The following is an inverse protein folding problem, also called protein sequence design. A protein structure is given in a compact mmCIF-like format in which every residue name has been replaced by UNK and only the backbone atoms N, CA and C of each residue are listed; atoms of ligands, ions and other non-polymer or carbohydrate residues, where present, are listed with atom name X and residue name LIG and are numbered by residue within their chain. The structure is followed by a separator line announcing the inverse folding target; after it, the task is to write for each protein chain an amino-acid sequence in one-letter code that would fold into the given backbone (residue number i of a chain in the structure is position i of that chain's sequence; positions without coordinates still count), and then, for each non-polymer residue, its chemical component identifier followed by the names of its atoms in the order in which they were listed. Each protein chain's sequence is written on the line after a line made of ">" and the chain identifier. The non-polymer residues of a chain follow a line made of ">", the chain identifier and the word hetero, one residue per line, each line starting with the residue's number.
data_IF_297868475416
#
_entry.id   IF_297868475416
#
_cell.length_a   1.000
_cell.length_b   1.000
_cell.length_c   1.000
_cell.angle_alpha   90.00
_cell.angle_beta   90.00
_cell.angle_gamma   90.00
#
_symmetry.space_group_name_H-M   'P 1'
#
loop_
_entity.id
_entity.type
_entity.pdbx_description
1 polymer ?
#
# COMPACT_ATOMS: atom_id res chain seq x y z
N UNK A 1 9.51 26.26 16.33
CA UNK A 1 8.37 25.86 15.62
C UNK A 1 8.02 24.74 15.98
N UNK A 2 6.94 23.84 15.89
CA UNK A 2 6.17 22.91 16.69
C UNK A 2 6.45 21.67 15.65
N UNK A 3 6.78 20.58 15.50
CA UNK A 3 7.27 19.59 14.45
C UNK A 3 6.21 18.19 15.16
N UNK A 4 5.10 17.44 14.32
CA UNK A 4 5.06 16.18 14.79
C UNK A 4 4.48 15.32 13.07
N UNK A 5 5.77 13.80 13.05
CA UNK A 5 5.15 12.88 12.24
C UNK A 5 4.07 12.17 13.06
N UNK A 6 3.47 11.63 12.29
CA UNK A 6 2.21 10.56 12.21
C UNK A 6 2.68 9.14 11.39
N UNK A 7 2.59 8.26 12.19
CA UNK A 7 3.31 7.32 11.08
C UNK A 7 1.91 6.30 11.08
N UNK A 8 1.58 5.41 10.45
CA UNK A 8 0.45 5.21 10.28
C UNK A 8 1.47 3.55 10.10
N UNK A 9 1.47 2.81 10.51
CA UNK A 9 2.29 1.12 10.04
C UNK A 9 1.75 0.48 9.08
N UNK A 10 0.00 0.16 9.02
CA UNK A 10 -0.70 -0.53 8.27
C UNK A 10 -0.19 -0.53 6.70
N UNK A 11 -0.27 1.12 6.59
CA UNK A 11 0.08 1.35 5.18
C UNK A 11 1.49 1.70 4.86
N UNK A 12 2.52 1.63 6.30
CA UNK A 12 4.01 2.48 6.39
C UNK A 12 3.81 4.02 5.85
N UNK A 13 2.81 4.81 5.98
CA UNK A 13 2.70 6.31 5.87
C UNK A 13 3.02 7.21 6.91
N UNK A 14 3.46 7.90 6.24
CA UNK A 14 4.03 9.35 7.13
C UNK A 14 3.38 10.88 7.02
N UNK A 15 2.40 11.17 7.66
CA UNK A 15 1.95 12.80 7.55
C UNK A 15 2.51 13.60 8.30
N UNK A 16 2.54 15.06 8.45
CA UNK A 16 3.36 16.19 9.37
C UNK A 16 2.46 17.05 9.50
N UNK A 17 2.21 17.50 11.17
CA UNK A 17 1.89 18.88 11.31
C UNK A 17 3.20 19.48 11.98
N UNK A 18 2.94 20.94 11.48
CA UNK A 18 4.40 21.97 11.25
C UNK A 18 3.42 22.64 11.87
N UNK A 19 3.80 23.48 13.00
CA UNK A 19 2.64 24.50 14.09
C UNK A 19 3.82 25.69 14.24
N UNK A 20 3.34 26.95 14.34
CA UNK A 20 4.25 27.81 14.79
C UNK A 20 3.07 28.63 16.38
N UNK A 21 3.77 28.12 17.62
CA UNK A 21 3.45 28.34 18.67
C UNK A 21 3.50 29.70 18.99
N UNK A 22 4.02 30.62 18.73
CA UNK A 22 3.77 32.10 18.66
C UNK A 22 2.36 32.63 17.90
N UNK A 23 1.44 32.03 16.86
CA UNK A 23 0.47 32.49 16.29
C UNK A 23 -0.50 31.41 16.38
N UNK A 24 0.00 30.19 17.26
CA UNK A 24 -1.06 29.25 17.20
C UNK A 24 -1.83 28.68 16.40
N UNK A 25 -1.15 28.61 14.97
CA UNK A 25 -1.20 27.99 13.35
C UNK A 25 -0.43 26.59 13.30
N UNK A 26 -1.24 25.85 12.11
CA UNK A 26 -0.37 24.45 12.14
C UNK A 26 -1.11 24.43 10.59
N UNK A 27 -0.11 23.81 9.66
CA UNK A 27 -0.46 22.97 8.70
C UNK A 27 -0.09 21.44 9.03
N UNK A 28 -1.37 20.55 8.50
CA UNK A 28 -1.05 19.40 7.80
C UNK A 28 -0.91 19.06 6.84
N UNK A 29 0.44 17.86 6.60
CA UNK A 29 0.89 17.25 4.97
C UNK A 29 0.72 16.07 4.95
N UNK A 30 -0.13 15.95 3.87
CA UNK A 30 -0.61 14.29 3.83
C UNK A 30 -0.89 13.11 4.51
N UNK A 31 -2.48 14.01 4.97
CA UNK A 31 -3.06 13.48 6.24
C UNK A 31 -3.73 12.13 5.23
N UNK A 32 -3.85 11.32 6.32
CA UNK A 32 -4.57 10.12 6.11
C UNK A 32 -5.70 10.20 6.72
N UNK A 33 -6.67 9.15 6.56
CA UNK A 33 -8.60 9.09 6.83
C UNK A 33 -8.63 9.01 8.14
N UNK A 34 -7.49 8.50 8.86
CA UNK A 34 -7.61 8.94 10.15
C UNK A 34 -7.33 10.29 10.79
N UNK A 35 -8.62 11.18 10.84
CA UNK A 35 -8.13 12.51 11.13
C UNK A 35 -8.34 13.16 12.18
N UNK A 36 -8.84 12.37 12.79
CA UNK A 36 -9.26 12.95 14.53
C UNK A 36 -7.78 12.85 15.14
N UNK A 37 -6.70 12.15 14.57
CA UNK A 37 -5.48 12.24 15.39
C UNK A 37 -5.07 13.68 15.53
N UNK A 38 -5.19 14.21 13.98
CA UNK A 38 -4.48 15.31 13.73
C UNK A 38 -5.12 16.85 14.68
N UNK A 39 -6.75 16.70 14.93
CA UNK A 39 -7.63 17.34 15.24
C UNK A 39 -6.89 17.58 16.93
N UNK A 40 -6.94 16.31 17.31
CA UNK A 40 -6.68 15.95 18.72
C UNK A 40 -5.10 16.44 19.16
N UNK A 41 -4.28 15.71 18.63
CA UNK A 41 -2.57 16.99 18.63
C UNK A 41 -2.84 18.36 18.73
N UNK A 42 -4.09 19.08 17.77
CA UNK A 42 -3.79 20.24 17.23
C UNK A 42 -4.63 20.65 18.54
N UNK A 43 -5.14 20.36 19.25
CA UNK A 43 -5.92 20.89 20.22
C UNK A 43 -5.08 20.93 21.46
N UNK A 44 -4.42 19.82 21.61
CA UNK A 44 -3.54 19.46 22.97
C UNK A 44 -2.37 20.49 22.62
N UNK A 45 -1.88 20.74 21.38
CA UNK A 45 -0.84 22.04 21.39
C UNK A 45 -1.07 23.34 21.15
N UNK A 46 -2.55 23.39 21.25
CA UNK A 46 -3.24 25.07 21.40
C UNK A 46 -2.91 25.57 19.87
N UNK A 47 -2.80 24.53 18.86
CA UNK A 47 -2.89 25.26 17.26
C UNK A 47 -4.02 24.68 16.73
N UNK A 48 -4.46 25.65 15.85
CA UNK A 48 -5.41 26.34 14.86
C UNK A 48 -4.99 25.40 13.79
N UNK A 49 -5.66 24.25 13.08
CA UNK A 49 -5.10 24.12 11.78
C UNK A 49 -5.65 24.95 10.28
N UNK A 50 -4.52 25.68 10.41
CA UNK A 50 -5.13 26.68 9.06
C UNK A 50 -4.55 26.28 7.65
N UNK A 51 -3.86 25.10 7.21
CA UNK A 51 -3.74 24.63 6.11
C UNK A 51 -3.50 23.34 6.32
N UNK A 52 -4.48 22.69 5.15
CA UNK A 52 -4.23 21.46 4.73
C UNK A 52 -3.39 21.18 3.73
N UNK A 53 -2.68 20.12 3.42
CA UNK A 53 -1.92 20.22 1.57
C UNK A 53 -1.30 18.92 1.56
N UNK A 54 -1.00 18.37 0.50
CA UNK A 54 -0.56 17.25 -0.23
C UNK A 54 0.87 17.26 -0.71
N UNK A 55 1.73 16.28 -0.29
CA UNK A 55 2.23 16.41 -1.78
C UNK A 55 2.62 15.56 -2.74
N UNK A 56 1.35 14.87 -3.33
CA UNK A 56 1.07 14.37 -4.58
C UNK A 56 -0.13 13.63 -4.49
N UNK A 57 -0.96 13.06 -5.36
CA UNK A 57 -2.13 12.36 -5.79
C UNK A 57 -1.60 10.56 -5.21
N UNK A 58 -1.85 10.79 -4.01
CA UNK A 58 -1.68 9.46 -3.33
C UNK A 58 -2.42 8.31 -3.92
N UNK A 59 -1.91 7.17 -4.29
CA UNK A 59 -2.20 5.81 -4.75
C UNK A 59 -2.15 4.59 -3.78
N UNK A 60 -1.97 4.53 -3.00
CA UNK A 60 -1.51 3.27 -1.83
C UNK A 60 -2.67 3.70 -0.97
N UNK A 61 -2.62 5.04 -0.68
CA UNK A 61 -4.01 4.91 0.79
C UNK A 61 -4.77 6.24 0.18
N UNK A 62 -6.27 6.25 0.33
CA UNK A 62 -6.97 7.48 0.40
C UNK A 62 -6.82 8.00 1.17
N UNK A 63 -6.57 9.43 0.56
CA UNK A 63 -6.16 11.12 1.68
C UNK A 63 -7.73 11.42 2.30
N UNK A 64 -7.04 11.68 3.56
CA UNK A 64 -8.38 12.42 4.52
C UNK A 64 -8.01 14.13 4.77
N UNK A 65 -7.50 14.65 3.61
CA UNK A 65 -6.81 16.17 3.58
C UNK A 65 -8.21 17.14 3.54
N UNK A 66 -8.73 16.49 2.53
CA UNK A 66 -10.65 17.13 1.86
C UNK A 66 -11.65 17.44 3.48
N UNK A 67 -11.68 16.12 4.16
CA UNK A 67 -12.00 15.83 5.18
C UNK A 67 -11.65 16.32 6.56
N UNK A 68 -10.54 16.52 6.75
CA UNK A 68 -9.56 17.30 8.01
C UNK A 68 -9.30 19.02 7.57
N UNK A 69 -9.45 19.16 6.33
CA UNK A 69 -9.98 21.08 6.27
C UNK A 69 -10.85 20.93 6.01
N UNK A 70 -12.55 20.65 5.33
CA UNK A 70 -13.85 20.79 6.16
C UNK A 70 -14.04 20.63 7.79
N UNK A 71 -13.65 19.28 8.14
CA UNK A 71 -13.55 19.58 10.12
C UNK A 71 -13.15 20.87 10.67
N UNK A 72 -11.86 21.28 10.09
CA UNK A 72 -11.19 22.39 11.02
C UNK A 72 -11.49 23.75 10.48
N UNK A 73 -11.78 24.09 8.94
CA UNK A 73 -12.10 25.07 8.24
C UNK A 73 -11.05 25.57 7.66
N UNK A 74 -9.92 24.75 7.44
CA UNK A 74 -8.30 24.98 7.04
C UNK A 74 -9.05 25.51 5.92
N UNK A 75 -7.75 26.27 4.94
CA UNK A 75 -7.73 26.31 3.45
C UNK A 75 -6.94 24.73 2.90
N UNK A 76 -7.32 24.27 2.14
CA UNK A 76 -7.26 23.05 1.42
C UNK A 76 -6.30 23.75 0.19
N UNK A 77 -5.12 23.21 0.14
CA UNK A 77 -3.66 23.85 -0.64
C UNK A 77 -2.79 22.58 -1.48
N UNK A 78 -3.47 22.61 -2.94
CA UNK A 78 -3.04 21.25 -3.67
C UNK A 78 -2.10 21.78 -5.10
N UNK A 79 -1.10 20.81 -5.10
CA UNK A 79 -0.76 21.05 -6.24
C UNK A 79 -1.22 21.22 -7.68
N UNK A 80 -0.65 22.27 -8.35
CA UNK A 80 -1.25 22.84 -9.90
C UNK A 80 -0.37 22.64 -11.19
N UNK A 81 0.70 21.63 -10.60
CA UNK A 81 1.94 21.10 -11.46
C UNK A 81 1.25 19.74 -12.01
N UNK A 82 1.56 18.85 -12.81
CA UNK A 82 1.23 18.09 -13.98
C UNK A 82 0.65 18.86 -15.45
N UNK A 83 0.42 17.44 -15.63
CA UNK A 83 -1.27 17.71 -17.11
C UNK A 83 -2.08 17.64 -16.63
N UNK A 84 -3.20 17.83 -17.35
CA UNK A 84 -4.34 17.86 -17.34
C UNK A 84 -4.54 16.35 -16.47
N UNK A 85 -4.44 14.95 -16.40
CA UNK A 85 -4.52 13.59 -15.53
C UNK A 85 -3.64 13.89 -14.55
N UNK A 86 -3.46 14.61 -14.26
CA UNK A 86 -2.43 14.56 -12.63
C UNK A 86 -2.78 16.33 -11.92
N UNK A 87 -4.26 16.40 -12.41
CA UNK A 87 -4.73 17.35 -11.58
C UNK A 87 -5.85 17.39 -10.91
N UNK A 88 -5.77 17.66 -9.80
CA UNK A 88 -6.67 17.63 -8.69
C UNK A 88 -8.32 17.71 -9.21
N UNK A 89 -8.91 17.15 -9.78
CA UNK A 89 -10.63 17.50 -10.60
C UNK A 89 -11.56 17.83 -9.36
N UNK A 90 -11.52 18.72 -8.38
CA UNK A 90 -12.57 18.75 -7.21
C UNK A 90 -12.18 20.10 -6.85
N UNK A 91 -13.20 21.14 -6.36
CA UNK A 91 -12.74 22.69 -5.78
C UNK A 91 -11.84 22.93 -4.96
N UNK A 92 -10.85 23.36 -4.44
CA UNK A 92 -9.78 23.54 -3.43
C UNK A 92 -9.63 24.87 -3.12
N UNK A 93 -8.53 25.45 -2.33
CA UNK A 93 -8.66 26.90 -2.15
C UNK A 93 -7.86 27.18 -2.75
N UNK A 94 -6.37 26.48 -2.89
CA UNK A 94 -5.42 26.98 -3.26
C UNK A 94 -4.48 26.25 -4.53
N UNK A 95 -3.89 26.71 -5.20
CA UNK A 95 -3.65 25.81 -6.51
C UNK A 95 -1.81 26.32 -5.62
N UNK A 96 -1.04 25.10 -5.48
CA UNK A 96 0.25 25.69 -5.28
C UNK A 96 1.52 25.05 -6.62
N UNK A 97 2.02 26.19 -7.16
CA UNK A 97 3.33 25.71 -7.74
C UNK A 97 4.88 25.96 -7.63
N UNK A 98 5.71 25.64 -7.95
CA UNK A 98 7.14 25.89 -7.75
C UNK A 98 7.30 27.43 -7.27
N UNK A 99 7.96 27.46 -6.29
CA UNK A 99 8.47 28.74 -5.69
C UNK A 99 7.25 29.36 -4.93
N UNK A 100 6.06 28.34 -4.56
CA UNK A 100 5.14 29.21 -4.28
C UNK A 100 5.50 29.11 -2.72
N UNK A 101 4.84 29.40 -1.79
CA UNK A 101 4.57 29.61 0.04
C UNK A 101 3.68 29.66 0.49
N UNK A 102 3.32 28.36 1.39
CA UNK A 102 2.56 28.30 2.27
C UNK A 102 3.03 29.28 4.03
N UNK A 103 3.03 30.28 4.76
CA UNK A 103 3.14 30.81 5.81
C UNK A 103 2.72 30.63 6.62
N UNK A 104 2.64 30.29 8.17
CA UNK A 104 2.15 30.26 9.22
C UNK A 104 2.77 30.67 10.41
N UNK A 105 2.48 32.08 10.60
CA UNK A 105 3.19 32.95 11.88
C UNK A 105 4.86 33.02 10.87
N UNK A 106 5.85 32.64 12.10
CA UNK A 106 7.56 32.41 11.53
C UNK A 106 7.76 31.57 11.08
N UNK A 107 7.17 30.40 10.36
CA UNK A 107 7.14 29.24 9.85
C UNK A 107 6.70 29.48 8.30
N UNK A 108 7.69 28.81 7.27
CA UNK A 108 7.71 28.95 6.02
C UNK A 108 7.85 27.60 5.03
N UNK A 109 7.13 27.20 4.58
CA UNK A 109 7.20 26.40 3.24
C UNK A 109 6.93 26.54 2.15
N UNK A 110 8.20 26.38 1.60
CA UNK A 110 8.35 26.81 0.14
C UNK A 110 8.06 25.60 -0.69
N UNK A 111 7.45 25.53 -1.85
CA UNK A 111 7.07 24.25 -2.48
C UNK A 111 8.20 24.18 -3.92
N UNK A 112 8.53 23.27 -4.02
CA UNK A 112 9.38 22.72 -4.62
C UNK A 112 8.81 21.88 -5.74
N UNK A 113 8.48 21.82 -7.13
CA UNK A 113 8.24 21.14 -8.21
C UNK A 113 9.31 19.92 -8.29
N UNK A 114 8.90 18.59 -7.88
CA UNK A 114 10.08 17.15 -7.55
C UNK A 114 9.30 16.22 -8.32
N UNK A 115 8.76 16.31 -9.72
CA UNK A 115 8.18 15.21 -10.46
C UNK A 115 9.56 14.43 -10.81
N UNK A 116 8.48 13.00 -11.04
CA UNK A 116 8.94 11.65 -11.22
C UNK A 116 8.47 10.46 -10.84
N UNK A 117 7.94 10.46 -9.29
CA UNK A 117 7.04 9.24 -8.69
C UNK A 117 5.78 9.58 -9.21
N UNK A 118 5.26 10.93 -9.04
CA UNK A 118 4.06 11.35 -9.93
C UNK A 118 4.44 12.71 -10.25
N UNK A 119 3.65 13.56 -11.63
CA UNK A 119 4.26 13.73 -12.42
C UNK A 119 3.62 15.60 -11.44
N UNK A 120 2.72 15.57 -11.13
CA UNK A 120 2.44 16.79 -10.11
C UNK A 120 3.19 17.08 -8.90
N UNK A 121 3.73 15.92 -8.37
CA UNK A 121 4.56 15.72 -6.97
C UNK A 121 5.19 17.04 -6.85
N UNK A 122 4.94 17.80 -5.48
CA UNK A 122 5.61 18.77 -5.06
C UNK A 122 6.27 18.09 -3.46
N UNK A 123 7.57 19.18 -3.41
CA UNK A 123 8.30 19.25 -2.22
C UNK A 123 7.93 20.33 -1.20
N UNK A 124 8.33 20.17 0.09
CA UNK A 124 8.19 21.32 0.63
C UNK A 124 9.57 21.86 1.54
N UNK A 125 10.29 23.26 1.37
CA UNK A 125 10.99 23.19 2.27
C UNK A 125 10.61 23.92 3.10
N UNK A 126 10.61 23.29 4.72
CA UNK A 126 10.39 23.99 6.14
C UNK A 126 11.75 25.24 6.37
N UNK A 127 10.76 26.17 6.79
CA UNK A 127 11.95 27.10 7.42
C UNK A 127 11.42 27.95 8.78
N UNK A 128 12.09 27.64 9.71
CA UNK A 128 11.96 28.38 10.80
C UNK A 128 12.28 29.28 10.89
N UNK A 129 11.67 30.72 10.80
CA UNK A 129 12.34 31.81 10.17
C UNK A 129 12.25 32.96 11.61
N UNK A 130 12.35 31.66 12.89
CA UNK A 130 12.49 32.39 14.27
C UNK A 130 14.24 32.04 14.62
N UNK A 131 14.62 30.97 13.94
CA UNK A 131 15.90 30.55 14.81
C UNK A 131 16.74 30.36 13.25
N UNK A 132 16.36 31.09 12.20
CA UNK A 132 17.32 30.63 10.83
C UNK A 132 16.51 31.01 9.69
N UNK A 133 17.04 32.01 8.14
CA UNK A 133 16.96 32.27 7.48
C UNK A 133 16.47 31.24 5.90
N UNK A 134 17.51 30.05 6.18
CA UNK A 134 17.18 28.75 5.59
C UNK A 134 16.68 27.61 6.16
N UNK A 135 16.47 26.71 4.74
CA UNK A 135 15.17 25.96 5.45
C UNK A 135 15.95 24.57 6.68
N UNK A 136 15.47 24.20 7.36
CA UNK A 136 15.98 22.71 7.93
C UNK A 136 15.78 21.68 7.52
N UNK A 137 14.57 21.38 6.76
CA UNK A 137 13.85 20.23 6.40
C UNK A 137 13.01 20.28 4.93
N UNK A 138 13.38 18.87 4.73
CA UNK A 138 12.22 18.84 3.54
C UNK A 138 11.06 17.54 3.62
N UNK A 139 9.89 18.29 3.25
CA UNK A 139 9.01 17.64 3.33
C UNK A 139 8.72 16.39 1.71
N UNK A 140 9.53 15.62 1.53
CA UNK A 140 9.74 14.72 0.39
C UNK A 140 8.62 13.97 -0.26
N UNK A 141 7.72 14.05 0.50
CA UNK A 141 6.69 12.71 -0.12
C UNK A 141 7.04 11.85 -0.19
N UNK A 142 6.35 11.42 -1.24
CA UNK A 142 7.38 10.05 -2.31
C UNK A 142 8.23 10.77 -3.39
N UNK A 143 9.03 11.46 -3.19
CA UNK A 143 10.47 11.51 -4.02
C UNK A 143 11.79 11.48 -3.37
N UNK A 144 12.18 11.59 -2.20
CA UNK A 144 13.16 10.95 -1.53
C UNK A 144 13.20 10.35 -0.05
N UNK A 145 13.39 9.01 -0.19
CA UNK A 145 12.70 8.49 1.08
C UNK A 145 14.51 8.30 1.90
N UNK A 146 14.48 7.30 2.87
CA UNK A 146 15.66 7.32 3.57
C UNK A 146 16.18 5.99 2.91
N UNK A 147 17.33 6.12 2.06
CA UNK A 147 18.48 5.20 1.24
C UNK A 147 17.54 4.41 -0.06
N UNK A 148 16.23 5.10 -0.37
CA UNK A 148 15.84 5.00 -1.54
C UNK A 148 14.80 6.25 -2.20
N UNK A 149 14.45 5.97 -3.31
CA UNK A 149 13.20 6.79 -3.92
C UNK A 149 12.02 6.61 -4.43
N UNK A 150 10.91 7.08 -4.76
CA UNK A 150 10.02 6.92 -5.28
C UNK A 150 9.86 6.25 -6.43
N UNK A 151 8.76 5.39 -6.74
CA UNK A 151 9.33 4.29 -7.89
C UNK A 151 8.17 4.81 -8.83
N UNK A 152 8.75 5.21 -10.09
CA UNK A 152 8.18 5.82 -11.58
C UNK A 152 7.27 5.29 -12.43
N UNK A 153 7.01 3.94 -11.82
CA UNK A 153 6.37 2.94 -12.61
C UNK A 153 5.14 2.20 -12.47
N UNK A 154 4.56 3.05 -11.59
CA UNK A 154 3.39 3.16 -10.88
C UNK A 154 2.49 3.95 -11.68
N UNK A 155 2.42 4.28 -12.72
CA UNK A 155 1.63 4.67 -13.34
C UNK A 155 1.13 4.04 -14.51
N UNK A 156 2.38 3.08 -14.94
CA UNK A 156 1.95 2.52 -16.28
C UNK A 156 1.50 0.62 -15.74
N UNK A 157 1.71 1.02 -14.30
CA UNK A 157 0.97 -0.62 -13.50
C UNK A 157 -0.05 -0.62 -12.87
N UNK A 158 0.06 0.56 -12.68
CA UNK A 158 -1.54 0.99 -11.74
C UNK A 158 -2.81 0.94 -12.78
N UNK A 159 -2.59 2.35 -13.42
CA UNK A 159 -3.20 2.48 -14.49
C UNK A 159 -3.35 2.35 -16.19
N UNK A 160 -2.16 0.82 -16.21
CA UNK A 160 -2.27 0.61 -17.43
C UNK A 160 -1.86 1.95 -18.92
N UNK A 161 -0.95 2.76 -18.46
CA UNK A 161 -0.95 3.80 -19.21
C UNK A 161 0.60 3.18 -19.62
N UNK A 162 0.82 3.06 -20.70
CA UNK A 162 1.99 2.65 -21.59
C UNK A 162 2.91 3.46 -21.73
N UNK A 163 4.42 3.28 -21.83
CA UNK A 163 5.62 3.85 -21.68
C UNK A 163 5.54 5.21 -21.03
N UNK A 164 4.97 5.04 -20.07
CA UNK A 164 4.87 6.53 -19.26
C UNK A 164 6.14 5.86 -17.55
N UNK A 165 6.42 5.06 -17.31
CA UNK A 165 7.37 4.32 -16.57
C UNK A 165 9.07 4.97 -16.63
N UNK A 166 9.26 4.68 -18.01
CA UNK A 166 10.73 5.29 -18.10
C UNK A 166 10.91 7.09 -18.54
N UNK A 167 9.80 7.30 -18.73
CA UNK A 167 9.98 9.04 -18.93
C UNK A 167 9.78 9.80 -17.14
N UNK A 168 9.26 8.62 -16.83
CA UNK A 168 8.92 9.09 -15.27
C UNK A 168 10.34 8.81 -14.67
N UNK A 169 11.02 7.89 -14.87
CA UNK A 169 12.62 7.58 -13.75
C UNK A 169 13.54 8.34 -14.70
N UNK A 170 13.79 9.23 -15.95
CA UNK A 170 14.16 9.98 -16.31
C UNK A 170 14.15 11.40 -15.67
N UNK A 171 12.84 12.05 -15.40
CA UNK A 171 12.14 12.81 -14.61
C UNK A 171 12.64 13.30 -13.63
N UNK A 172 12.36 11.85 -12.82
CA UNK A 172 12.70 11.81 -11.32
C UNK A 172 14.80 12.00 -11.18
N UNK A 173 15.37 11.66 -12.36
CA UNK A 173 16.70 11.44 -11.91
C UNK A 173 17.15 13.07 -12.15
N UNK A 174 16.43 13.81 -13.17
CA UNK A 174 16.82 15.26 -13.18
C UNK A 174 16.21 15.92 -11.94
N UNK A 175 15.38 15.33 -11.24
CA UNK A 175 14.46 16.19 -9.90
C UNK A 175 15.46 15.97 -9.33
N UNK A 176 15.96 15.12 -8.69
CA UNK A 176 17.41 14.43 -8.20
C UNK A 176 18.57 15.45 -8.22
N UNK A 177 18.87 15.65 -9.36
CA UNK A 177 20.31 16.40 -10.04
C UNK A 177 20.01 17.59 -9.37
N UNK A 178 18.79 18.33 -9.76
CA UNK A 178 18.47 19.50 -9.21
C UNK A 178 18.27 19.65 -8.12
N UNK A 179 17.56 18.93 -7.03
CA UNK A 179 17.46 18.96 -5.87
C UNK A 179 18.77 18.77 -4.93
N UNK A 180 19.77 17.94 -5.59
CA UNK A 180 21.31 17.92 -4.92
C UNK A 180 21.75 18.88 -4.54
N UNK A 181 21.15 20.40 -4.91
CA UNK A 181 22.36 21.31 -5.13
C UNK A 181 21.71 22.21 -3.43
N UNK A 182 20.84 21.54 -2.93
CA UNK A 182 20.48 21.95 -1.71
C UNK A 182 21.37 21.85 -0.16
N UNK A 183 21.57 22.39 0.68
CA UNK A 183 22.39 22.14 1.64
C UNK A 183 22.72 20.82 1.95
N UNK A 184 23.50 20.44 2.50
CA UNK A 184 23.97 19.05 2.89
C UNK A 184 23.00 18.79 4.05
N UNK A 185 23.02 19.45 5.20
CA UNK A 185 22.41 19.71 6.31
C UNK A 185 20.86 19.35 6.61
N UNK A 186 19.79 19.78 5.31
CA UNK A 186 18.73 19.60 5.13
C UNK A 186 18.23 18.35 5.46
N UNK A 187 17.41 18.13 6.20
CA UNK A 187 16.65 17.15 6.99
C UNK A 187 15.88 16.43 5.67
N UNK A 188 15.74 15.12 5.69
CA UNK A 188 14.98 14.45 5.23
C UNK A 188 13.67 13.90 5.31
N UNK A 189 12.56 14.07 5.27
CA UNK A 189 11.00 14.11 6.18
C UNK A 189 9.97 13.53 4.92
N UNK A 190 10.51 12.01 5.10
CA UNK A 190 9.95 11.06 3.51
C UNK A 190 8.29 10.79 3.89
N UNK A 191 7.57 10.37 2.89
CA UNK A 191 5.68 10.00 2.88
C UNK A 191 6.10 8.81 3.40
N UNK A 192 7.05 7.89 3.27
CA UNK A 192 7.14 6.49 3.91
C UNK A 192 8.13 5.73 4.48
N UNK A 193 7.59 4.96 5.40
CA UNK A 193 8.85 4.05 6.11
C UNK A 193 9.11 2.70 5.70
N UNK A 194 9.77 2.18 5.79
CA UNK A 194 9.80 0.05 5.65
C UNK A 194 9.09 0.03 5.70
N UNK A 195 8.16 -1.17 4.60
CA UNK A 195 7.34 -1.77 4.44
C UNK A 195 6.50 -1.20 3.33
N UNK A 196 6.51 0.22 2.79
CA UNK A 196 5.84 0.52 1.94
C UNK A 196 6.07 -0.71 0.56
N UNK A 197 4.61 -0.18 -0.18
CA UNK A 197 4.78 -0.64 -1.82
C UNK A 197 5.18 0.80 -2.84
N UNK A 198 5.24 1.68 -2.31
CA UNK A 198 5.76 2.48 -2.91
C UNK A 198 7.33 2.88 -3.33
N UNK A 199 8.35 2.00 -2.37
CA UNK A 199 9.95 1.43 -2.83
C UNK A 199 9.85 0.38 -2.21
N UNK A 200 11.26 -0.29 -2.85
CA UNK A 200 11.60 -1.36 -2.26
C UNK A 200 12.86 -1.60 -1.38
N UNK A 201 13.41 -0.42 -0.60
CA UNK A 201 14.50 -0.45 -0.18
C UNK A 201 14.31 0.73 0.91
N UNK A 202 13.22 1.17 0.92
CA UNK A 202 13.05 2.14 2.62
C UNK A 202 13.50 1.99 3.60
N UNK A 203 14.41 2.66 4.47
CA UNK A 203 14.71 1.98 5.64
C UNK A 203 14.19 2.37 6.23
N UNK A 204 13.87 1.86 7.73
CA UNK A 204 13.01 1.84 9.24
C UNK A 204 13.46 3.04 9.81
N UNK A 205 14.50 4.05 9.53
CA UNK A 205 15.03 5.10 9.86
C UNK A 205 13.87 6.21 9.44
N UNK A 206 13.23 7.10 10.27
CA UNK A 206 12.00 7.61 10.23
C UNK A 206 12.60 9.12 8.99
N UNK A 207 13.90 9.31 9.52
CA UNK A 207 14.55 10.73 8.57
C UNK A 207 15.83 10.55 8.47
N UNK A 208 16.32 11.30 7.58
CA UNK A 208 18.07 11.53 6.90
C UNK A 208 18.42 12.93 6.86
N UNK A 209 19.53 13.02 6.30
CA UNK A 209 19.91 14.34 5.44
C UNK A 209 20.11 14.27 4.36
N UNK A 210 20.47 15.45 3.62
CA UNK A 210 20.21 15.42 2.60
C UNK A 210 21.92 15.00 1.81
N UNK A 211 22.59 15.72 2.98
CA UNK A 211 24.35 14.83 2.67
C UNK A 211 24.34 13.35 3.31
N UNK A 212 24.28 13.21 3.49
CA UNK A 212 23.72 11.34 3.90
C UNK A 212 22.78 10.33 2.45
N UNK A 213 21.80 11.20 2.29
CA UNK A 213 21.53 10.91 1.01
C UNK A 213 22.54 10.85 0.17
N UNK A 214 22.81 11.36 -0.34
CA UNK A 214 24.09 11.90 -1.62
C UNK A 214 25.27 11.39 -1.36
N UNK A 215 25.26 10.55 -0.27
CA UNK A 215 26.69 9.83 0.04
C UNK A 215 26.45 8.30 -0.07
N UNK A 216 25.02 7.68 -0.01
CA UNK A 216 24.78 6.64 0.46
C UNK A 216 23.42 6.04 0.04
N UNK A 217 22.90 7.10 -0.89
CA UNK A 217 21.21 6.65 -1.47
C UNK A 217 21.94 6.12 -2.64
N UNK A 218 21.74 4.80 -3.29
CA UNK A 218 21.80 4.23 -4.12
C UNK A 218 21.50 5.24 -5.48
N UNK A 219 20.47 5.85 -5.29
CA UNK A 219 20.07 6.83 -6.74
C UNK A 219 21.07 8.05 -6.87
N UNK A 220 21.35 8.46 -6.44
CA UNK A 220 23.04 9.20 -6.28
C UNK A 220 24.09 8.58 -6.53
N UNK A 221 24.48 7.61 -6.27
CA UNK A 221 25.69 6.79 -6.72
C UNK A 221 25.41 6.29 -8.34
N UNK A 222 24.18 6.53 -8.73
CA UNK A 222 24.32 6.48 -10.07
C UNK A 222 25.05 6.98 -11.23
N UNK A 223 25.75 6.60 -11.84
CA UNK A 223 27.23 7.76 -12.67
C UNK A 223 25.86 7.82 -14.27
N UNK A 224 25.29 7.62 -14.27
CA UNK A 224 24.28 7.71 -15.76
C UNK A 224 23.03 7.87 -15.73
N UNK A 225 22.31 8.53 -16.41
CA UNK A 225 20.62 8.40 -16.28
C UNK A 225 20.45 7.35 -16.23
N UNK A 226 20.94 6.71 -17.76
CA UNK A 226 20.39 5.26 -18.29
C UNK A 226 20.80 4.57 -17.04
N UNK A 227 21.89 4.55 -16.47
CA UNK A 227 21.70 3.69 -15.13
C UNK A 227 21.13 3.76 -13.98
N UNK A 228 20.56 4.84 -13.67
CA UNK A 228 19.12 5.21 -12.95
C UNK A 228 18.41 4.43 -13.17
N UNK A 229 17.98 4.94 -14.85
CA UNK A 229 16.49 4.00 -15.05
C UNK A 229 16.68 2.44 -15.27
N UNK A 230 17.91 2.15 -15.87
CA UNK A 230 17.68 0.93 -15.25
C UNK A 230 17.63 0.30 -13.67
N UNK A 231 18.32 0.70 -13.31
CA UNK A 231 18.19 0.24 -11.44
C UNK A 231 16.68 0.49 -11.34
N UNK A 232 16.20 1.97 -11.10
CA UNK A 232 14.97 2.04 -10.46
C UNK A 232 13.87 1.71 -10.99
N UNK A 233 13.77 1.19 -12.24
CA UNK A 233 12.97 0.33 -13.06
C UNK A 233 12.95 -1.17 -12.88
N UNK A 234 14.16 -1.92 -12.09
CA UNK A 234 14.49 -3.25 -11.49
C UNK A 234 14.13 -3.69 -10.53
N UNK A 235 13.40 -4.96 -10.80
CA UNK A 235 12.74 -5.82 -9.59
C UNK A 235 11.51 -5.17 -8.53
N UNK A 236 11.20 -3.74 -9.60
CA UNK A 236 9.83 -3.62 -8.60
C UNK A 236 8.93 -4.71 -8.80
N UNK A 237 8.14 -4.77 -7.32
CA UNK A 237 7.16 -5.31 -7.33
C UNK A 237 5.43 -5.04 -8.07
N UNK A 238 4.59 -6.10 -8.65
CA UNK A 238 3.54 -5.38 -8.61
C UNK A 238 2.81 -4.57 -7.89
N UNK A 239 2.13 -3.43 -8.18
CA UNK A 239 1.46 -2.50 -7.42
C UNK A 239 0.08 -3.29 -7.38
N UNK A 240 -0.47 -3.53 -5.84
CA UNK A 240 -1.44 -3.74 -5.74
C UNK A 240 -2.73 -3.29 -6.48
N UNK A 241 -4.02 -3.78 -7.06
CA UNK A 241 -4.86 -3.19 -7.67
C UNK A 241 -5.51 -2.22 -7.42
N UNK A 242 -5.82 -1.78 -5.79
CA UNK A 242 -6.64 -1.25 -5.41
C UNK A 242 -5.65 0.22 -5.66
N UNK A 243 -4.78 0.31 -5.86
CA UNK A 243 -3.94 1.90 -6.32
C UNK A 243 -4.51 2.70 -7.39
N UNK A 244 -5.11 2.00 -8.36
CA UNK A 244 -5.39 2.90 -9.60
C UNK A 244 -6.83 3.19 -9.12
N UNK A 245 -7.51 2.66 -8.19
CA UNK A 245 -8.71 2.95 -7.76
C UNK A 245 -8.65 4.46 -6.38
N UNK A 246 -7.35 4.20 -5.88
CA UNK A 246 -6.78 5.39 -4.92
C UNK A 246 -6.49 6.48 -5.78
N UNK A 247 -5.80 6.40 -6.98
CA UNK A 247 -5.22 7.51 -7.46
C UNK A 247 -6.52 8.36 -7.85
N UNK A 248 -7.69 7.64 -8.58
CA UNK A 248 -8.74 8.17 -9.08
C UNK A 248 -9.99 8.72 -7.75
N UNK A 249 -9.60 8.16 -6.95
CA UNK A 249 -10.67 8.83 -5.64
C UNK A 249 -10.12 10.13 -5.44
N UNK A 250 -8.57 9.83 -5.03
CA UNK A 250 -7.63 10.78 -4.52
C UNK A 250 -7.76 12.55 -5.54
N UNK A 251 -7.76 12.28 -6.75
CA UNK A 251 -7.80 12.92 -7.81
C UNK A 251 -9.25 13.67 -8.04
N UNK A 252 -10.56 13.00 -8.44
CA UNK A 252 -11.77 13.06 -8.86
C UNK A 252 -12.51 13.39 -7.87
N UNK A 253 -12.60 12.85 -6.35
CA UNK A 253 -13.49 12.96 -5.81
C UNK A 253 -13.63 14.64 -5.07
N UNK A 254 -15.25 15.41 -5.33
CA UNK A 254 -14.96 16.68 -5.28
C UNK A 254 -15.46 16.53 -3.38
N UNK A 255 -16.60 15.36 -3.64
CA UNK A 255 -16.95 15.10 -2.33
C UNK A 255 -16.10 14.41 -1.25
N UNK A 256 -16.16 14.94 0.35
CA UNK A 256 -15.88 13.47 1.45
C UNK A 256 -16.68 12.60 1.20
N UNK A 257 -15.97 11.23 1.19
CA UNK A 257 -16.76 10.46 1.22
C UNK A 257 -16.55 9.94 2.83
N UNK A 258 -17.97 9.34 2.99
CA UNK A 258 -18.66 9.44 4.21
C UNK A 258 -17.78 8.35 5.25
N UNK A 259 -16.92 8.92 5.78
CA UNK A 259 -16.18 8.27 7.33
C UNK A 259 -16.72 7.00 7.71
N UNK A 260 -15.67 6.33 8.30
CA UNK A 260 -15.99 4.84 8.89
C UNK A 260 -17.45 4.70 9.45
N UNK A 261 -18.07 5.59 9.36
CA UNK A 261 -19.63 5.84 10.35
C UNK A 261 -20.92 6.21 9.61
N UNK A 262 -20.06 6.23 8.45
CA UNK A 262 -21.17 6.60 7.23
C UNK A 262 -21.66 5.31 6.07
N UNK A 263 -21.20 4.03 5.83
CA UNK A 263 -21.09 3.04 5.35
C UNK A 263 -22.47 1.77 5.54
N UNK A 264 -23.07 1.64 6.80
CA UNK A 264 -24.14 1.16 7.12
C UNK A 264 -24.28 1.38 8.45
N UNK A 265 -26.05 1.67 8.19
CA UNK A 265 -26.78 1.45 9.59
C UNK A 265 -26.24 1.00 10.86
N UNK A 266 -25.48 2.07 11.52
CA UNK A 266 -24.76 1.40 12.75
C UNK A 266 -25.99 0.61 13.50
N UNK A 267 -25.74 -0.94 13.22
CA UNK A 267 -26.00 -1.78 14.41
C UNK A 267 -26.80 -2.86 13.70
N UNK A 268 -27.26 -3.00 12.19
CA UNK A 268 -27.49 -4.04 11.72
C UNK A 268 -26.59 -5.35 11.78
N UNK A 269 -27.08 -6.06 12.45
CA UNK A 269 -26.08 -7.37 12.55
C UNK A 269 -26.79 -8.89 11.84
N UNK A 270 -26.35 -9.09 10.42
CA UNK A 270 -26.92 -9.79 9.69
C UNK A 270 -26.70 -11.50 10.78
N UNK A 271 -27.50 -12.51 10.31
CA UNK A 271 -26.80 -14.06 11.02
C UNK A 271 -26.18 -14.49 9.52
N UNK A 272 -25.43 -15.12 10.12
CA UNK A 272 -24.55 -15.77 9.12
C UNK A 272 -25.08 -16.72 8.00
N UNK A 273 -26.26 -17.02 8.23
CA UNK A 273 -27.24 -18.03 7.12
C UNK A 273 -28.10 -17.07 6.45
N UNK A 274 -28.26 -15.58 6.69
CA UNK A 274 -28.57 -14.47 5.61
C UNK A 274 -27.56 -14.35 4.69
N UNK A 275 -26.26 -14.26 5.46
CA UNK A 275 -25.50 -13.13 4.46
C UNK A 275 -25.08 -14.39 3.38
N UNK A 276 -24.65 -16.17 4.10
CA UNK A 276 -24.32 -16.92 2.70
C UNK A 276 -25.46 -16.95 2.13
N UNK A 277 -26.85 -17.03 2.03
CA UNK A 277 -27.70 -17.35 1.09
C UNK A 277 -27.58 -16.20 0.12
N UNK A 278 -26.76 -15.28 0.13
CA UNK A 278 -26.76 -14.12 -0.77
C UNK A 278 -25.40 -14.04 -1.78
N UNK A 279 -24.63 -15.22 -1.58
CA UNK A 279 -23.63 -15.13 -2.60
C UNK A 279 -22.33 -13.78 -2.21
N UNK A 280 -22.68 -13.37 -1.19
CA UNK A 280 -21.93 -12.14 -1.21
C UNK A 280 -20.48 -12.19 -0.86
N UNK A 281 -19.35 -11.69 -0.66
CA UNK A 281 -18.21 -11.91 0.08
C UNK A 281 -18.18 -12.05 1.34
N UNK A 282 -17.81 -12.80 1.90
CA UNK A 282 -17.53 -12.55 3.65
C UNK A 282 -15.97 -12.81 4.04
N UNK A 283 -15.37 -12.04 4.62
CA UNK A 283 -14.18 -12.04 5.03
C UNK A 283 -14.33 -12.94 6.48
N UNK A 284 -13.13 -13.84 6.28
CA UNK A 284 -13.13 -13.80 7.73
C UNK A 284 -11.18 -13.72 8.56
N UNK A 285 -11.24 -12.77 9.48
CA UNK A 285 -10.29 -11.91 10.06
C UNK A 285 -9.60 -13.30 10.98
N UNK A 286 -9.83 -14.00 11.52
CA UNK A 286 -9.14 -14.98 12.61
C UNK A 286 -8.00 -15.35 11.87
N UNK A 287 -7.24 -15.71 12.99
CA UNK A 287 -5.92 -16.44 12.17
C UNK A 287 -5.52 -17.74 11.48
N UNK A 288 -5.50 -17.93 9.94
CA UNK A 288 -5.18 -19.04 9.34
C UNK A 288 -5.67 -20.31 9.49
N UNK A 289 -4.92 -20.84 10.68
CA UNK A 289 -5.26 -21.70 11.23
C UNK A 289 -6.37 -22.52 12.44
N UNK A 290 -7.00 -21.39 12.46
CA UNK A 290 -8.33 -21.54 12.85
C UNK A 290 -9.25 -21.38 11.90
N UNK A 291 -9.02 -20.67 10.82
CA UNK A 291 -9.88 -20.89 9.46
C UNK A 291 -10.13 -22.17 8.78
N UNK A 292 -8.58 -22.39 8.40
CA UNK A 292 -8.61 -23.83 7.80
C UNK A 292 -9.26 -25.57 8.91
N UNK A 293 -9.22 -24.73 10.65
CA UNK A 293 -9.69 -26.14 10.96
C UNK A 293 -11.43 -26.21 10.90
N UNK A 294 -12.03 -25.32 10.98
CA UNK A 294 -13.16 -24.96 10.91
C UNK A 294 -14.03 -23.80 10.28
N UNK A 295 -14.71 -23.73 9.16
CA UNK A 295 -14.81 -21.96 8.53
C UNK A 295 -16.20 -22.02 8.04
N UNK A 296 -17.12 -21.11 7.91
CA UNK A 296 -17.81 -21.38 6.69
C UNK A 296 -17.84 -21.33 5.41
N UNK A 297 -18.38 -22.35 4.46
CA UNK A 297 -18.56 -22.61 3.20
C UNK A 297 -18.82 -21.04 2.44
N UNK A 298 -17.79 -20.67 1.75
CA UNK A 298 -17.98 -19.42 1.16
C UNK A 298 -17.29 -17.89 1.58
N UNK A 299 -16.81 -18.37 2.57
CA UNK A 299 -16.15 -17.23 3.63
C UNK A 299 -14.50 -17.57 2.94
N UNK A 300 -13.98 -16.39 2.59
CA UNK A 300 -12.14 -16.55 2.73
C UNK A 300 -11.75 -15.46 3.82
N UNK A 301 -10.60 -16.48 3.94
CA UNK A 301 -9.49 -15.95 5.13
C UNK A 301 -8.69 -14.94 4.85
N UNK A 302 -8.47 -13.69 5.38
CA UNK A 302 -7.97 -12.69 5.20
C UNK A 302 -7.27 -12.19 6.37
N UNK A 303 -6.63 -12.59 7.35
CA UNK A 303 -6.11 -12.88 8.95
C UNK A 303 -6.23 -10.85 9.60
N UNK A 304 -6.49 -10.42 10.43
CA UNK A 304 -5.99 -9.77 10.89
C UNK A 304 -4.45 -9.42 11.59
N UNK A 305 -3.82 -9.25 10.53
CA UNK A 305 -2.36 -9.39 11.03
C UNK A 305 -1.45 -8.01 10.06
N UNK A 306 -0.35 -8.09 10.13
CA UNK A 306 0.36 -7.06 9.63
C UNK A 306 0.41 -6.86 8.17
N UNK A 307 -0.45 -8.13 7.11
CA UNK A 307 -0.51 -7.94 6.08
C UNK A 307 -1.88 -8.00 5.62
N UNK A 308 -2.98 -7.25 6.70
CA UNK A 308 -4.23 -7.42 6.30
C UNK A 308 -5.32 -6.37 5.21
N UNK A 309 -4.45 -5.32 5.47
CA UNK A 309 -4.69 -4.11 4.73
C UNK A 309 -4.06 -4.51 3.25
N UNK A 310 -3.07 -4.88 2.61
CA UNK A 310 -2.68 -5.82 1.16
C UNK A 310 -3.29 -5.95 1.17
N UNK A 311 -3.92 -7.73 1.47
CA UNK A 311 -4.70 -8.68 0.97
C UNK A 311 -6.08 -8.04 0.89
N UNK A 312 -6.41 -7.04 1.64
CA UNK A 312 -8.02 -6.57 1.58
C UNK A 312 -8.45 -5.64 0.91
N UNK A 313 -6.81 -5.02 0.03
CA UNK A 313 -7.14 -3.77 -1.01
C UNK A 313 -6.52 -4.94 -2.61
N UNK A 314 -5.87 -6.27 -2.59
CA UNK A 314 -5.95 -7.08 -3.43
C UNK A 314 -7.29 -7.92 -4.09
N UNK A 315 -8.23 -7.98 -2.72
CA UNK A 315 -8.83 -8.81 -2.98
C UNK A 315 -10.79 -8.63 -2.69
N UNK A 316 -10.98 -7.70 -2.00
CA UNK A 316 -12.11 -7.09 -1.99
C UNK A 316 -12.46 -6.60 -2.95
N UNK A 317 -13.43 -6.34 -3.66
CA UNK A 317 -13.92 -5.13 -4.74
C UNK A 317 -14.50 -3.85 -3.97
N UNK A 318 -14.49 -2.92 -4.81
CA UNK A 318 -14.75 -1.90 -4.57
C UNK A 318 -16.24 -1.39 -4.58
N UNK A 319 -17.13 -2.30 -5.25
CA UNK A 319 -17.92 -1.73 -6.27
C UNK A 319 -18.90 -2.86 -5.71
N UNK A 320 -18.83 -3.44 -4.70
CA UNK A 320 -19.95 -4.15 -3.45
C UNK A 320 -19.87 -4.36 -2.40
N UNK A 321 -20.87 -4.48 -1.84
CA UNK A 321 -20.84 -4.66 0.12
C UNK A 321 -20.28 -6.32 0.05
N UNK A 322 -19.87 -6.21 0.99
CA UNK A 322 -18.69 -7.49 1.70
C UNK A 322 -19.47 -7.20 3.12
N UNK A 323 -18.64 -8.55 3.86
CA UNK A 323 -19.13 -8.50 5.44
C UNK A 323 -18.32 -9.09 5.64
N UNK A 324 -18.60 -9.72 7.06
CA UNK A 324 -16.74 -9.27 7.97
C UNK A 324 -17.40 -10.76 9.17
N UNK A 325 -16.22 -11.40 9.98
CA UNK A 325 -16.43 -11.89 10.74
C UNK A 325 -15.40 -10.98 11.08
N UNK A 326 -15.30 -10.88 12.65
CA UNK A 326 -14.45 -10.21 13.25
C UNK A 326 -15.10 -9.76 14.74
N UNK A 327 -14.17 -10.06 15.30
CA UNK A 327 -14.49 -9.44 17.27
C UNK A 327 -13.63 -8.38 17.70
N UNK A 328 -12.77 -7.71 16.50
CA UNK A 328 -11.98 -6.37 16.30
C UNK A 328 -12.77 -5.26 15.44
N UNK A 329 -14.13 -5.15 15.50
CA UNK A 329 -14.92 -4.70 14.16
C UNK A 329 -14.19 -2.83 14.50
N UNK A 330 -14.11 -2.21 15.67
CA UNK A 330 -13.17 -0.59 14.96
C UNK A 330 -11.81 -0.46 14.48
N UNK A 331 -11.00 -1.49 14.93
CA UNK A 331 -9.68 -1.81 14.41
C UNK A 331 -9.84 -2.17 12.71
N UNK A 332 -10.81 -3.29 12.05
CA UNK A 332 -10.71 -3.62 10.96
C UNK A 332 -11.30 -2.40 10.16
N UNK A 333 -12.77 -1.86 10.62
CA UNK A 333 -12.91 -0.49 9.66
C UNK A 333 -12.32 0.76 9.91
N UNK A 334 -11.50 0.72 10.70
CA UNK A 334 -10.27 1.95 10.54
C UNK A 334 -9.19 1.44 9.58
N UNK A 335 -9.06 0.18 9.64
CA UNK A 335 -7.89 -0.58 8.35
C UNK A 335 -8.49 0.21 7.21
N UNK A 336 -9.56 -0.42 7.25
CA UNK A 336 -10.30 -0.83 6.22
C UNK A 336 -10.45 0.81 5.12
N UNK A 337 -10.89 1.71 5.81
CA UNK A 337 -10.97 2.63 5.43
C UNK A 337 -10.09 3.99 5.18
N UNK A 338 -8.34 3.33 5.61
CA UNK A 338 -7.60 3.92 4.73
C UNK A 338 -7.29 3.81 3.33
N UNK A 339 -8.06 2.69 3.08
CA UNK A 339 -7.67 2.30 1.55
C UNK A 339 -8.89 2.39 0.80
N UNK A 340 -10.24 3.18 1.57
CA UNK A 340 -11.70 3.42 1.13
C UNK A 340 -12.15 2.24 1.08
N UNK A 341 -12.05 1.31 1.59
CA UNK A 341 -13.14 -0.30 1.54
C UNK A 341 -14.12 0.32 2.81
N UNK A 342 -15.29 1.02 1.99
CA UNK A 342 -16.26 1.58 3.15
C UNK A 342 -17.57 0.40 3.24
N UNK A 343 -17.78 0.06 2.11
CA UNK A 343 -18.82 -1.15 1.64
C UNK A 343 -19.17 -2.72 2.54
N UNK A 344 -18.85 -2.45 3.79
CA UNK A 344 -19.28 -3.17 4.73
C UNK A 344 -20.27 -3.50 5.23
N UNK A 345 -21.18 -4.57 4.32
CA UNK A 345 -23.30 -5.13 4.55
C UNK A 345 -22.92 -5.98 5.90
N UNK A 346 -22.36 -5.69 6.71
CA UNK A 346 -22.43 -6.01 8.17
C UNK A 346 -21.44 -6.54 8.83
N UNK A 347 -21.51 -6.93 10.12
CA UNK A 347 -20.28 -7.87 10.80
C UNK A 347 -21.11 -8.75 11.80
N UNK A 348 -19.97 -9.34 11.89
CA UNK A 348 -20.56 -11.20 12.41
C UNK A 348 -19.81 -11.19 13.44
N UNK A 349 -20.13 -11.69 14.85
CA UNK A 349 -18.75 -12.50 15.68
C UNK A 349 -17.69 -13.72 15.22
N UNK A 350 -16.88 -13.55 15.10
CA UNK A 350 -15.57 -15.05 15.31
C UNK A 350 -16.17 -16.02 15.43
N UNK A 351 -17.18 -16.35 16.81
CA UNK A 351 -17.79 -17.42 17.28
C UNK A 351 -18.91 -17.78 15.99
N UNK A 352 -19.63 -17.26 15.32
CA UNK A 352 -20.31 -17.49 14.47
C UNK A 352 -19.88 -18.21 12.90
N UNK A 353 -18.40 -17.46 12.86
CA UNK A 353 -17.83 -18.37 11.65
C UNK A 353 -17.17 -19.60 11.29
N UNK A 354 -17.42 -20.25 12.35
CA UNK A 354 -16.96 -21.82 12.38
C UNK A 354 -18.62 -22.27 11.32
N UNK A 355 -17.95 -23.69 10.78
CA UNK A 355 -18.81 -24.51 10.32
C UNK A 355 -18.73 -25.65 9.32
N UNK A 356 -19.03 -26.45 8.50
CA UNK A 356 -18.62 -27.68 7.92
C UNK A 356 -17.21 -27.87 6.73
N UNK A 357 -16.78 -26.45 6.77
CA UNK A 357 -15.46 -25.93 5.87
C UNK A 357 -14.33 -26.23 6.93
N UNK A 358 -13.53 -26.84 5.81
CA UNK A 358 -11.98 -26.84 6.17
C UNK A 358 -10.60 -26.84 5.27
N UNK A 359 -9.78 -26.87 5.42
CA UNK A 359 -8.45 -26.51 4.42
C UNK A 359 -7.42 -27.61 4.66
N UNK A 360 -7.07 -28.14 4.23
CA UNK A 360 -6.20 -29.95 4.84
C UNK A 360 -4.80 -29.05 4.69
N UNK A 361 -3.94 -29.41 5.56
CA UNK A 361 -2.52 -28.92 5.38
C UNK A 361 -1.79 -30.15 5.18
N UNK A 362 -0.51 -30.29 4.22
CA UNK A 362 0.68 -31.05 4.10
C UNK A 362 1.41 -30.40 4.29
N UNK A 363 3.18 -31.26 5.10
CA UNK A 363 4.03 -31.21 4.98
C UNK A 363 4.78 -30.89 3.60
N UNK A 364 6.22 -29.99 3.80
CA UNK A 364 6.75 -31.01 2.41
C UNK A 364 7.12 -32.29 2.12
N UNK A 365 7.54 -32.86 3.18
CA UNK A 365 7.61 -34.25 3.19
C UNK A 365 6.42 -35.11 2.49
N UNK A 366 5.40 -34.91 3.14
CA UNK A 366 4.11 -35.33 2.81
C UNK A 366 3.58 -34.85 1.18
N UNK A 367 3.68 -33.80 0.65
CA UNK A 367 3.62 -32.83 -0.66
C UNK A 367 4.56 -33.85 -1.69
N UNK A 368 5.92 -33.75 -1.49
CA UNK A 368 6.80 -34.49 -2.39
C UNK A 368 5.81 -35.90 -3.27
N UNK A 369 5.44 -36.92 -2.42
CA UNK A 369 4.90 -38.02 -2.74
C UNK A 369 4.11 -37.42 -3.48
N UNK A 370 3.16 -36.33 -3.38
CA UNK A 370 1.30 -36.74 -4.08
C UNK A 370 1.93 -35.50 -5.15
N UNK A 371 3.01 -35.13 -5.49
CA UNK A 371 3.45 -34.09 -6.67
C UNK A 371 2.54 -34.87 -7.99
N UNK A 372 3.10 -36.08 -8.35
CA UNK A 372 2.77 -36.65 -9.41
C UNK A 372 0.99 -37.03 -10.10
N UNK A 373 0.57 -36.84 -9.10
CA UNK A 373 -1.10 -36.75 -9.16
C UNK A 373 -2.00 -35.56 -8.37
N UNK A 374 -1.30 -34.32 -8.58
CA UNK A 374 -1.95 -32.96 -8.21
C UNK A 374 -1.67 -32.01 -8.45
N UNK A 375 -2.63 -30.77 -9.16
CA UNK A 375 -1.78 -29.55 -9.44
C UNK A 375 -1.29 -28.72 -8.44
N UNK A 376 0.24 -28.34 -8.44
CA UNK A 376 0.81 -27.83 -7.65
C UNK A 376 0.68 -25.63 -7.65
N UNK A 377 0.42 -24.86 -7.11
CA UNK A 377 0.24 -23.81 -7.64
C UNK A 377 1.00 -22.64 -6.86
N UNK A 378 2.42 -22.21 -6.89
CA UNK A 378 3.03 -20.79 -6.36
C UNK A 378 1.75 -19.93 -6.67
N UNK A 379 1.91 -19.10 -5.39
CA UNK A 379 0.94 -18.00 -5.56
C UNK A 379 2.16 -16.97 -4.45
N UNK A 380 3.29 -17.21 -5.09
CA UNK A 380 4.75 -15.51 -4.95
C UNK A 380 4.82 -14.94 -6.25
N UNK A 381 5.12 -13.85 -5.82
CA UNK A 381 5.59 -12.58 -6.72
C UNK A 381 6.02 -13.25 -7.55
N UNK A 382 6.41 -12.26 -9.01
CA UNK A 382 7.02 -13.05 -10.12
C UNK A 382 8.58 -13.15 -9.74
N UNK A 383 9.19 -12.15 -9.25
CA UNK A 383 10.47 -11.39 -8.82
C UNK A 383 10.06 -12.89 -7.57
N UNK A 384 10.24 -13.40 -6.90
CA UNK A 384 9.84 -14.46 -5.64
C UNK A 384 10.09 -16.02 -6.56
N UNK A 385 9.23 -16.12 -7.43
CA UNK A 385 9.17 -17.44 -8.58
C UNK A 385 10.57 -17.34 -9.29
N UNK A 386 11.20 -15.83 -9.81
CA UNK A 386 12.19 -15.98 -10.31
C UNK A 386 13.30 -15.98 -9.85
N UNK A 387 13.64 -16.40 -8.16
CA UNK A 387 14.65 -16.57 -7.66
C UNK A 387 14.56 -18.26 -7.35
N UNK A 388 13.87 -18.81 -8.01
CA UNK A 388 13.73 -20.05 -7.85
C UNK A 388 12.13 -20.96 -7.17
N UNK A 389 11.94 -21.98 -7.93
CA UNK A 389 9.95 -22.58 -7.71
C UNK A 389 10.41 -24.26 -7.42
N UNK A 390 9.17 -24.61 -6.81
CA UNK A 390 9.27 -25.98 -7.40
C UNK A 390 9.16 -26.37 -8.20
N UNK A 391 9.67 -27.42 -8.87
CA UNK A 391 9.33 -27.97 -10.07
C UNK A 391 7.76 -28.47 -10.64
N UNK A 392 7.80 -28.07 -11.29
CA UNK A 392 6.38 -28.57 -12.18
C UNK A 392 5.18 -27.71 -11.29
N UNK A 393 4.97 -26.24 -10.83
CA UNK A 393 4.72 -25.62 -10.34
C UNK A 393 4.06 -25.06 -11.61
N UNK A 394 2.76 -24.44 -11.17
CA UNK A 394 2.02 -23.39 -11.91
C UNK A 394 2.20 -22.03 -10.96
N UNK A 395 2.93 -21.12 -11.89
CA UNK A 395 2.27 -19.75 -11.13
C UNK A 395 1.47 -18.87 -11.49
N UNK A 396 0.54 -18.21 -10.30
CA UNK A 396 -0.52 -17.42 -10.52
C UNK A 396 0.02 -16.55 -9.05
N UNK A 397 0.53 -15.38 -9.26
CA UNK A 397 0.60 -14.61 -7.77
C UNK A 397 -1.14 -14.37 -7.37
N UNK A 398 -1.02 -14.52 -5.78
CA UNK A 398 -2.24 -14.32 -5.21
C UNK A 398 -3.23 -13.44 -5.42
N UNK A 399 -2.82 -12.45 -5.75
CA UNK A 399 -3.83 -11.07 -6.55
C UNK A 399 -4.16 -11.56 -7.65
N UNK A 400 -3.91 -12.02 -8.28
CA UNK A 400 -4.63 -12.87 -9.87
C UNK A 400 -5.16 -14.58 -9.94
N UNK A 401 -5.18 -14.55 -8.34
CA UNK A 401 -5.59 -16.18 -7.87
C UNK A 401 -7.22 -16.02 -9.07
N UNK A 402 -7.72 -15.12 -8.65
CA UNK A 402 -9.47 -15.17 -8.75
C UNK A 402 -9.55 -15.23 -10.35
N UNK A 403 -8.70 -14.06 -10.49
CA UNK A 403 -9.24 -13.97 -12.19
C UNK A 403 -8.57 -15.02 -12.98
N UNK A 404 -7.56 -16.10 -12.77
CA UNK A 404 -7.17 -17.15 -13.06
C UNK A 404 -7.29 -18.32 -13.05
N UNK A 405 -8.69 -18.47 -12.29
CA UNK A 405 -8.90 -19.71 -11.86
C UNK A 405 -9.13 -20.75 -12.91
N UNK A 406 -9.75 -20.80 -14.08
CA UNK A 406 -9.36 -20.85 -14.82
C UNK A 406 -8.20 -21.97 -15.70
N UNK A 407 -7.49 -21.49 -14.98
CA UNK A 407 -6.04 -21.92 -15.89
C UNK A 407 -5.50 -23.47 -14.68
N UNK A 408 -6.22 -23.47 -13.59
CA UNK A 408 -5.87 -24.24 -12.90
C UNK A 408 -6.34 -26.12 -13.68
N UNK A 409 -6.11 -26.93 -13.54
CA UNK A 409 -6.74 -27.78 -14.15
C UNK A 409 -7.54 -28.21 -13.11
N UNK A 410 -9.03 -28.75 -13.57
CA UNK A 410 -10.12 -28.81 -12.75
C UNK A 410 -10.34 -30.76 -12.18
N UNK A 411 -9.39 -31.53 -12.88
CA UNK A 411 -9.43 -33.18 -12.77
C UNK A 411 -8.54 -33.32 -11.40
N UNK A 412 -7.95 -32.64 -11.13
CA UNK A 412 -6.88 -32.63 -10.08
C UNK A 412 -6.95 -32.51 -8.85
N UNK A 413 -6.32 -32.90 -7.79
CA UNK A 413 -6.50 -32.02 -6.37
C UNK A 413 -5.48 -30.98 -6.44
N UNK A 414 -5.60 -29.87 -5.52
CA UNK A 414 -4.82 -28.80 -5.52
C UNK A 414 -3.80 -28.78 -4.99
N UNK A 415 -2.28 -28.61 -4.63
CA UNK A 415 -1.46 -28.03 -3.70
C UNK A 415 -1.31 -26.87 -3.42
N UNK A 416 -1.27 -25.73 -3.01
CA UNK A 416 -1.04 -24.50 -3.08
C UNK A 416 -0.06 -24.30 -2.41
N UNK A 417 1.00 -23.23 -2.39
CA UNK A 417 2.40 -23.07 -1.92
C UNK A 417 2.54 -21.50 -1.76
N UNK A 418 3.23 -20.99 -1.23
CA UNK A 418 3.85 -19.30 -1.18
C UNK A 418 5.27 -19.60 -0.32
N UNK A 419 5.68 -18.44 0.25
CA UNK A 419 7.40 -18.50 0.87
C UNK A 419 7.11 -19.33 2.23
N UNK A 420 6.07 -18.67 2.65
CA UNK A 420 5.66 -19.80 4.14
C UNK A 420 4.71 -20.06 4.78
N UNK A 421 3.41 -20.16 4.10
CA UNK A 421 2.44 -21.19 4.13
C UNK A 421 1.08 -19.69 4.14
N UNK A 422 1.16 -18.47 4.72
CA UNK A 422 0.21 -17.40 4.89
C UNK A 422 -0.34 -17.54 3.61
N UNK A 423 0.20 -16.45 2.58
CA UNK A 423 -0.60 -16.74 1.33
C UNK A 423 -1.35 -17.79 0.58
N UNK A 424 -0.81 -18.70 0.84
CA UNK A 424 -1.27 -20.02 -0.08
C UNK A 424 -2.22 -20.72 1.10
N UNK A 425 -2.71 -19.94 2.60
CA UNK A 425 -4.01 -20.47 3.22
C UNK A 425 -4.59 -19.50 2.67
N UNK A 426 -4.61 -18.21 2.20
CA UNK A 426 -5.56 -17.14 1.45
C UNK A 426 -6.60 -17.80 0.80
N UNK A 427 -5.22 -18.06 -0.32
CA UNK A 427 -5.58 -18.74 -1.51
C UNK A 427 -6.39 -19.98 -1.97
N UNK A 428 -5.93 -21.00 -0.45
CA UNK A 428 -6.95 -21.72 -0.54
C UNK A 428 -8.49 -21.93 -0.40
N UNK A 429 -8.70 -20.47 0.55
CA UNK A 429 -9.73 -20.25 1.30
C UNK A 429 -10.76 -19.88 -0.42
N UNK A 430 -10.05 -18.71 -1.26
CA UNK A 430 -10.22 -18.63 -2.46
C UNK A 430 -10.94 -19.54 -3.25
N UNK A 431 -10.00 -20.64 -3.74
CA UNK A 431 -9.96 -21.98 -4.37
C UNK A 431 -11.44 -22.75 -3.91
N UNK A 432 -11.70 -22.81 -2.52
CA UNK A 432 -12.72 -23.53 -1.97
C UNK A 432 -14.11 -23.01 -2.21
N UNK A 433 -13.90 -21.08 -1.74
CA UNK A 433 -14.70 -20.75 -2.22
C UNK A 433 -15.15 -20.37 -3.70
N UNK A 434 -14.43 -20.87 -4.64
CA UNK A 434 -14.58 -21.05 -6.10
C UNK A 434 -15.01 -22.29 -6.11
N UNK A 435 -15.25 -23.70 -5.49
CA UNK A 435 -16.01 -24.61 -5.69
C UNK A 435 -15.19 -26.31 -5.46
N UNK A 436 -13.43 -25.71 -5.25
CA UNK A 436 -12.39 -26.83 -5.65
C UNK A 436 -12.83 -27.22 -3.84
N UNK A 437 -13.14 -29.19 -3.71
CA UNK A 437 -13.08 -29.45 -2.67
C UNK A 437 -11.86 -29.81 -2.42
N UNK A 438 -10.87 -30.11 -3.10
CA UNK A 438 -9.65 -30.72 -2.79
C UNK A 438 -8.58 -29.99 -2.92
N UNK A 439 -7.92 -28.93 -1.55
CA UNK A 439 -7.37 -27.72 -1.52
C UNK A 439 -6.89 -28.20 -0.50
N UNK A 440 -5.63 -28.29 -0.77
CA UNK A 440 -4.49 -28.42 0.38
C UNK A 440 -3.52 -27.18 0.55
N UNK A 441 -3.52 -26.45 1.33
CA UNK A 441 -2.11 -25.78 1.40
C UNK A 441 -0.99 -26.34 2.44
N UNK A 442 0.01 -25.89 1.44
CA UNK A 442 1.85 -26.63 1.71
C UNK A 442 2.01 -25.47 2.89
N UNK A 443 2.29 -26.33 4.62
CA UNK A 443 2.12 -25.75 5.56
C UNK A 443 4.02 -25.58 5.41
N UNK A 444 4.68 -23.58 5.88
CA UNK A 444 5.64 -23.31 5.74
C UNK A 444 6.55 -23.11 4.33
N UNK A 445 5.72 -23.65 3.03
CA UNK A 445 6.02 -23.11 2.11
C UNK A 445 6.90 -23.46 1.38
N UNK A 446 7.61 -22.62 0.65
CA UNK A 446 8.70 -23.42 -0.50
C UNK A 446 10.10 -22.69 0.57
N UNK A 447 9.90 -22.33 1.59
CA UNK A 447 11.15 -22.25 2.73
C UNK A 447 10.92 -23.69 3.69
N UNK A 448 10.04 -24.22 4.05
CA UNK A 448 10.08 -25.42 4.36
C UNK A 448 10.38 -26.92 3.35
N UNK A 449 10.16 -26.13 2.32
CA UNK A 449 10.51 -27.53 1.06
C UNK A 449 12.15 -26.85 0.81
N UNK A 450 12.89 -26.43 0.82
CA UNK A 450 14.17 -25.93 0.48
C UNK A 450 14.59 -26.61 1.83
N UNK A 451 13.93 -26.32 3.06
CA UNK A 451 14.41 -27.00 4.26
C UNK A 451 14.70 -28.38 4.35
N UNK A 452 14.20 -29.03 3.95
CA UNK A 452 13.71 -30.65 3.63
C UNK A 452 14.77 -31.44 2.52
N UNK A 453 15.65 -30.09 2.12
CA UNK A 453 16.18 -30.88 0.81
C UNK A 453 15.65 -31.04 -0.22
N UNK A 454 14.85 -31.11 -0.89
CA UNK A 454 14.05 -30.72 -2.04
C UNK A 454 14.16 -30.13 -3.08
N UNK A 455 14.26 -30.26 -4.08
CA UNK A 455 14.12 -29.80 -5.59
C UNK A 455 13.78 -28.82 -5.91
N UNK A 456 14.67 -27.59 -6.02
CA UNK A 456 14.32 -26.10 -6.55
C UNK A 456 15.16 -25.76 -7.76
N UNK A 457 13.73 -25.43 -8.89
CA UNK A 457 14.35 -24.75 -10.24
C UNK A 457 14.51 -23.83 -10.24
N UNK A 458 15.30 -22.95 -11.23
CA UNK A 458 15.37 -21.67 -11.58
C UNK A 458 15.29 -21.63 -12.75
N UNK A 459 15.28 -20.30 -13.00
CA UNK A 459 14.93 -19.92 -14.61
C UNK A 459 16.20 -20.56 -15.37
N UNK A 460 17.26 -20.30 -15.11
CA UNK A 460 18.47 -20.52 -15.43
C UNK A 460 18.84 -22.03 -16.03
N UNK A 461 17.68 -22.61 -15.79
CA UNK A 461 18.07 -24.43 -15.41
C UNK A 461 16.87 -24.96 -16.64
N UNK A 462 15.82 -23.81 -16.76
CA UNK A 462 14.78 -24.51 -17.86
C UNK A 462 15.38 -24.30 -19.19
N UNK A 463 16.15 -23.29 -19.55
CA UNK A 463 17.18 -23.27 -20.87
C UNK A 463 18.25 -23.59 -21.10
N UNK A 464 18.80 -24.83 -20.35
CA UNK A 464 19.60 -25.86 -20.32
C UNK A 464 18.82 -26.80 -20.76
N UNK A 465 17.37 -27.52 -20.33
CA UNK A 465 17.08 -28.79 -20.40
C UNK A 465 15.96 -28.68 -21.68
N UNK A 466 15.86 -27.45 -22.55
CA UNK A 466 15.83 -27.14 -23.13
C UNK A 466 16.38 -27.70 -24.84
N UNK A 467 17.57 -27.68 -24.56
CA UNK A 467 18.53 -27.65 -25.59
C UNK A 467 19.37 -28.99 -25.04
N UNK A 468 19.35 -29.84 -24.26
CA UNK A 468 19.66 -31.10 -24.29
C UNK A 468 18.46 -32.31 -25.19
#
# INVERSE_FOLDING_TARGET
>A
MFVKRFFEPAIAQASYMIGCQRTGEAVVVDANRDIDQYVEVAAQEGLRIAFVTETHIHADYLSGSRELAQKTGASLCLSDEGDADWKYQFPHDRKLKDGDRLTIGNVRLDVVHTPGHTPEHISFLVTDGAAADRPIAALTGDFIFVGDVGRPDLLERAANIKGTMEKGARVLWASLQKFASQDEWLQIWPGHGAGSACGTGISAIPSSTLGYERRFNWAYGCKSEAEFVDRVLAGQPEPPKYFATMKRLNRDLGRPEPGPEGAIAFGYRPTPEEVMATNSLVIDTRPAHEFAASHRHGAINIPLNGSFLTWAGWLIPYDRDFYLFTDREDEVRRQLALIGLHRIGGVMPTGAARGGGEILQTTAKDAVARIPGVTLVDVRSANEWATGHIPGAIHIPLGYLADRLATIPADRPVVVQCQSGGRSAIAAALLARAGRRDVTNLSGGITAWAAAGLPIDTDAHAEEATRS
#
